data_IF_938678860456
#
_entry.id   IF_938678860456
#
_cell.length_a   1.000
_cell.length_b   1.000
_cell.length_c   1.000
_cell.angle_alpha   90.00
_cell.angle_beta   90.00
_cell.angle_gamma   90.00
#
_symmetry.space_group_name_H-M   'P 1'
#
loop_
_entity.id
_entity.type
_entity.pdbx_description
1 polymer ?
#
# COMPACT_ATOMS: atom_id res chain seq x y z
N UNK A 1 96.43 31.20 48.36
CA UNK A 1 95.64 32.99 48.25
C UNK A 1 96.78 33.38 47.62
N UNK A 2 96.66 33.85 46.48
CA UNK A 2 97.40 34.99 45.70
C UNK A 2 96.63 36.63 46.08
N UNK A 3 97.33 37.23 46.64
CA UNK A 3 96.45 38.82 47.02
C UNK A 3 97.93 39.77 46.24
N UNK A 4 96.82 40.25 45.09
CA UNK A 4 97.99 41.45 44.61
C UNK A 4 97.30 43.23 45.26
N UNK A 5 98.17 43.85 44.90
CA UNK A 5 98.37 44.88 45.81
C UNK A 5 96.91 46.09 45.81
N UNK A 6 96.30 45.85 45.06
CA UNK A 6 94.44 46.67 45.40
C UNK A 6 93.72 45.77 46.22
N UNK A 7 94.09 44.62 46.58
CA UNK A 7 93.08 43.83 47.37
C UNK A 7 92.01 43.18 47.11
N UNK A 8 91.95 42.42 46.37
CA UNK A 8 91.39 41.95 44.96
C UNK A 8 91.84 39.91 45.80
N UNK A 9 90.65 39.27 46.22
CA UNK A 9 91.16 38.20 47.17
C UNK A 9 90.64 37.03 45.94
N UNK A 10 91.45 36.36 45.42
CA UNK A 10 91.31 35.85 44.27
C UNK A 10 91.95 34.42 44.28
N UNK A 11 91.19 33.45 44.96
CA UNK A 11 91.32 32.11 45.59
C UNK A 11 90.98 31.25 44.17
N UNK A 12 91.89 30.45 43.94
CA UNK A 12 91.63 29.37 43.52
C UNK A 12 89.79 28.21 43.49
N UNK A 13 89.71 28.38 44.83
CA UNK A 13 88.41 27.82 45.00
C UNK A 13 87.45 28.76 44.69
N UNK A 14 87.81 30.19 44.81
CA UNK A 14 86.98 31.00 44.46
C UNK A 14 86.60 30.82 42.38
N UNK A 15 87.68 31.06 42.20
CA UNK A 15 86.98 30.33 40.53
C UNK A 15 86.32 29.28 40.23
N UNK A 16 86.70 28.24 40.96
CA UNK A 16 86.48 26.80 40.69
C UNK A 16 84.78 27.19 41.25
N UNK A 17 84.28 27.52 41.95
CA UNK A 17 82.98 28.22 42.87
C UNK A 17 82.23 28.25 41.67
N UNK A 18 83.07 29.68 40.91
CA UNK A 18 82.30 30.29 39.63
C UNK A 18 82.16 29.91 38.65
N UNK A 19 82.91 29.23 37.91
CA UNK A 19 83.01 27.88 37.38
C UNK A 19 81.59 27.08 37.25
N UNK A 20 81.38 25.97 38.56
CA UNK A 20 80.57 25.39 39.06
C UNK A 20 79.61 25.80 38.70
N UNK A 21 79.16 27.51 39.40
CA UNK A 21 77.80 28.04 39.42
C UNK A 21 77.61 28.29 37.53
N UNK A 22 78.37 28.72 36.89
CA UNK A 22 78.44 29.14 35.40
C UNK A 22 77.83 28.09 34.68
N UNK A 23 78.34 26.43 34.76
CA UNK A 23 77.80 25.53 34.68
C UNK A 23 76.77 24.93 34.56
N UNK A 24 76.02 24.99 35.77
CA UNK A 24 75.12 24.99 36.91
C UNK A 24 73.77 25.90 36.01
N UNK A 25 74.07 26.85 35.87
CA UNK A 25 73.32 27.32 34.98
C UNK A 25 72.78 27.44 33.21
N UNK A 26 74.51 27.03 33.32
CA UNK A 26 74.37 26.49 31.37
C UNK A 26 73.20 25.31 31.29
N UNK A 27 73.75 24.70 32.25
CA UNK A 27 73.01 23.31 32.19
C UNK A 27 71.35 23.34 32.64
N UNK A 28 71.12 24.68 33.28
CA UNK A 28 69.37 24.95 33.43
C UNK A 28 68.67 25.42 32.53
N UNK A 29 69.58 26.24 31.46
CA UNK A 29 69.18 26.92 30.81
C UNK A 29 69.16 25.82 29.20
N UNK A 30 69.74 25.18 29.43
CA UNK A 30 69.62 24.00 28.50
C UNK A 30 68.53 23.04 28.29
N UNK A 31 68.60 22.67 29.86
CA UNK A 31 67.30 21.44 30.05
C UNK A 31 66.29 22.55 29.99
N UNK A 32 66.13 24.03 30.72
CA UNK A 32 64.37 24.76 29.85
C UNK A 32 64.42 24.82 28.80
N UNK A 33 65.27 24.72 27.81
CA UNK A 33 65.72 25.16 26.25
C UNK A 33 64.93 23.61 25.19
N UNK A 34 65.62 22.54 26.03
CA UNK A 34 65.17 21.23 25.67
C UNK A 34 63.75 21.41 26.10
N UNK A 35 63.16 20.97 27.18
CA UNK A 35 61.88 20.83 27.86
C UNK A 35 60.82 21.98 27.04
N UNK A 36 60.95 23.10 26.67
CA UNK A 36 60.41 24.10 25.76
C UNK A 36 60.27 23.06 24.56
N UNK A 37 61.14 22.80 24.00
CA UNK A 37 61.03 22.24 22.51
C UNK A 37 60.73 21.17 22.61
N UNK A 38 60.45 20.45 23.22
CA UNK A 38 59.70 18.97 23.92
C UNK A 38 58.29 19.18 24.00
N UNK A 39 58.20 20.10 24.86
CA UNK A 39 56.44 20.53 25.37
C UNK A 39 55.58 21.14 23.90
N UNK A 40 56.15 21.79 22.84
CA UNK A 40 55.65 22.12 21.74
C UNK A 40 55.83 21.20 20.96
N UNK A 41 56.75 20.24 20.66
CA UNK A 41 56.36 19.30 19.35
C UNK A 41 55.55 18.40 19.93
N UNK A 42 55.36 17.89 21.31
CA UNK A 42 54.09 17.14 22.00
C UNK A 42 53.07 17.94 21.69
N UNK A 43 52.59 19.11 21.43
CA UNK A 43 51.89 20.32 21.30
C UNK A 43 51.18 19.69 20.06
N UNK A 44 51.78 19.73 19.34
CA UNK A 44 52.15 20.05 17.65
C UNK A 44 51.61 18.37 17.18
N UNK A 45 52.34 17.48 17.38
CA UNK A 45 51.88 16.31 17.50
C UNK A 45 50.86 15.63 17.56
N UNK A 46 49.63 16.01 19.25
CA UNK A 46 48.59 15.76 19.40
C UNK A 46 47.61 16.53 18.44
N UNK A 47 47.69 17.58 17.91
CA UNK A 47 47.08 18.79 17.19
C UNK A 47 46.98 17.90 16.04
N UNK A 48 48.21 17.36 15.32
CA UNK A 48 48.09 16.31 14.33
C UNK A 48 47.81 14.96 14.43
N UNK A 49 47.39 14.84 15.01
CA UNK A 49 46.59 13.75 15.60
C UNK A 49 44.86 13.48 15.62
N UNK A 50 45.00 14.33 16.44
CA UNK A 50 43.46 14.94 16.39
C UNK A 50 42.68 15.12 15.00
N UNK A 51 43.71 15.42 14.23
CA UNK A 51 43.39 16.27 12.71
C UNK A 51 43.44 15.05 11.63
N UNK A 52 44.37 14.07 12.15
CA UNK A 52 43.88 12.78 11.26
C UNK A 52 42.29 12.22 12.05
N UNK A 53 42.71 12.04 13.30
CA UNK A 53 41.25 11.30 13.96
C UNK A 53 39.91 12.39 13.63
N UNK A 54 39.68 13.62 13.17
CA UNK A 54 39.03 13.88 12.12
C UNK A 54 38.39 13.28 11.21
N UNK A 55 39.17 13.19 10.34
CA UNK A 55 39.16 12.55 9.08
C UNK A 55 38.16 11.46 8.84
N UNK A 56 39.14 10.51 10.10
CA UNK A 56 37.72 9.12 10.21
C UNK A 56 36.49 9.07 11.16
N UNK A 57 36.58 10.49 11.52
CA UNK A 57 35.16 11.36 12.34
C UNK A 57 34.00 11.22 10.98
N UNK A 58 34.72 12.00 9.98
CA UNK A 58 33.94 12.51 9.27
C UNK A 58 33.71 11.39 8.00
N UNK A 59 34.18 10.37 8.10
CA UNK A 59 34.20 9.02 7.37
C UNK A 59 33.04 7.85 8.09
N UNK A 60 33.10 8.12 8.84
CA UNK A 60 32.03 7.02 10.11
C UNK A 60 30.91 8.12 9.95
N UNK A 61 30.84 9.43 10.32
CA UNK A 61 30.08 10.29 9.73
C UNK A 61 29.22 10.39 8.55
N UNK A 62 29.89 10.17 7.31
CA UNK A 62 29.31 9.81 6.13
C UNK A 62 28.58 8.67 6.17
N UNK A 63 29.24 7.59 6.53
CA UNK A 63 28.57 6.19 6.61
C UNK A 63 27.29 6.07 7.30
N UNK A 64 27.11 6.70 8.45
CA UNK A 64 26.04 6.64 9.66
C UNK A 64 24.69 7.58 8.65
N UNK A 65 24.74 8.48 7.70
CA UNK A 65 23.75 9.38 7.40
C UNK A 65 23.68 8.16 6.01
N UNK A 66 24.67 7.62 5.25
CA UNK A 66 24.27 6.70 4.11
C UNK A 66 23.18 5.86 5.10
N UNK A 67 23.66 4.87 5.90
CA UNK A 67 22.84 4.21 6.72
C UNK A 67 21.64 4.54 7.07
N UNK A 68 21.33 5.33 7.58
CA UNK A 68 20.26 6.48 7.90
C UNK A 68 18.95 6.67 6.67
N UNK A 69 19.91 7.20 5.59
CA UNK A 69 18.88 7.18 4.10
C UNK A 69 19.20 5.83 3.34
N UNK A 70 19.04 4.73 3.44
CA UNK A 70 19.23 3.89 3.15
C UNK A 70 17.72 3.33 3.77
N UNK A 71 17.80 3.27 5.49
CA UNK A 71 16.77 2.68 5.90
C UNK A 71 15.39 3.66 5.86
N UNK A 72 15.69 5.13 5.73
CA UNK A 72 14.60 6.24 5.34
C UNK A 72 13.48 5.17 4.28
N UNK A 73 14.58 5.22 3.06
CA UNK A 73 14.32 4.58 1.36
C UNK A 73 13.99 3.43 1.78
N UNK A 74 13.84 2.77 2.76
CA UNK A 74 13.73 1.52 2.76
C UNK A 74 12.18 1.32 3.58
N UNK A 75 11.62 1.98 4.92
CA UNK A 75 10.82 2.53 5.23
C UNK A 75 9.81 3.05 4.35
N UNK A 76 10.50 4.26 3.95
CA UNK A 76 9.32 5.05 3.21
C UNK A 76 8.71 3.79 1.69
N UNK A 77 9.72 3.19 1.24
CA UNK A 77 8.85 2.25 0.40
C UNK A 77 7.78 1.94 0.70
N UNK A 78 8.38 0.54 2.06
CA UNK A 78 7.34 -0.20 2.16
C UNK A 78 6.39 0.00 3.21
N UNK A 79 6.07 1.47 3.47
CA UNK A 79 4.90 2.21 3.92
C UNK A 79 4.04 2.68 2.47
N UNK A 80 4.20 2.77 1.74
CA UNK A 80 3.85 3.58 0.30
C UNK A 80 3.07 2.35 0.17
N UNK A 81 3.86 0.85 -0.33
CA UNK A 81 3.39 -0.49 -0.75
C UNK A 81 2.50 -0.72 0.21
N UNK A 82 2.84 -0.53 1.24
CA UNK A 82 1.57 -1.42 2.54
C UNK A 82 -0.08 -0.73 2.09
N UNK A 83 0.33 0.30 2.43
CA UNK A 83 -0.94 1.89 2.28
C UNK A 83 -1.24 1.67 0.93
N UNK A 84 -0.51 1.46 -0.17
CA UNK A 84 -1.31 0.84 -1.66
C UNK A 84 -1.90 -0.42 -1.65
N UNK A 85 -1.30 -1.25 -1.10
CA UNK A 85 -2.12 -2.22 -0.85
C UNK A 85 -3.47 -2.35 -0.40
N UNK A 86 -3.45 -2.03 1.06
CA UNK A 86 -4.97 -1.74 2.08
C UNK A 86 -5.67 -0.42 0.75
N UNK A 87 -5.28 0.54 0.00
CA UNK A 87 -6.48 1.14 -0.53
C UNK A 87 -6.84 0.70 -1.93
N UNK A 88 -6.09 -0.20 -2.15
CA UNK A 88 -6.13 -1.11 -3.60
C UNK A 88 -7.66 -2.45 -3.10
N UNK A 89 -7.88 -2.73 -1.48
CA UNK A 89 -8.73 -3.22 -1.63
C UNK A 89 -10.42 -2.36 -1.05
N UNK A 90 -10.02 -1.30 -0.91
CA UNK A 90 -11.30 -0.20 -1.19
C UNK A 90 -11.99 0.44 -1.83
N UNK A 91 -13.60 0.04 -2.16
CA UNK A 91 -13.97 0.86 -3.21
C UNK A 91 -13.49 2.16 -3.63
N UNK A 92 -13.40 2.38 -4.49
CA UNK A 92 -13.20 3.90 -5.13
C UNK A 92 -12.19 4.76 -4.72
N UNK A 93 -10.91 3.67 -4.16
CA UNK A 93 -9.82 4.16 -3.75
C UNK A 93 -8.50 3.71 -4.48
N UNK A 94 -9.31 2.07 -5.45
CA UNK A 94 -8.04 1.31 -6.55
C UNK A 94 -7.27 2.52 -7.31
N UNK A 95 -7.94 3.14 -7.35
CA UNK A 95 -6.37 3.81 -8.30
C UNK A 95 -5.42 4.98 -7.68
N UNK A 96 -5.90 5.46 -6.12
CA UNK A 96 -4.94 5.73 -5.28
C UNK A 96 -3.93 4.74 -5.07
N UNK A 97 -4.22 3.20 -4.51
CA UNK A 97 -3.97 2.69 -3.98
C UNK A 97 -2.67 2.06 -5.40
N UNK A 98 -3.16 2.02 -6.23
CA UNK A 98 -2.40 1.22 -7.44
C UNK A 98 -1.01 2.36 -7.85
N UNK A 99 -1.03 3.26 -7.23
CA UNK A 99 -0.18 4.67 -7.83
C UNK A 99 0.75 4.86 -6.61
N UNK A 100 0.29 4.53 -5.42
CA UNK A 100 0.85 4.66 -3.85
C UNK A 100 1.66 3.18 -4.00
N UNK A 101 1.46 2.31 -4.73
CA UNK A 101 2.21 1.04 -4.67
C UNK A 101 3.57 1.00 -5.58
N UNK A 102 2.97 1.84 -6.79
CA UNK A 102 3.89 1.95 -8.15
C UNK A 102 5.12 3.03 -7.76
N UNK A 103 4.63 4.01 -6.65
CA UNK A 103 5.58 4.86 -5.59
C UNK A 103 6.51 4.23 -5.05
N UNK A 104 6.17 3.35 -3.97
CA UNK A 104 6.72 2.14 -3.00
C UNK A 104 7.67 1.78 -3.61
N UNK A 105 7.15 1.09 -4.92
CA UNK A 105 8.12 0.23 -5.54
C UNK A 105 9.31 0.91 -6.00
N UNK A 106 9.20 1.98 -6.64
CA UNK A 106 10.18 3.10 -7.42
C UNK A 106 10.87 3.55 -6.30
N UNK A 107 10.89 3.93 -4.97
CA UNK A 107 11.63 3.93 -4.37
C UNK A 107 12.14 2.66 -3.41
N UNK A 108 11.69 2.27 -3.48
CA UNK A 108 12.63 0.82 -3.29
C UNK A 108 13.78 0.05 -3.88
N UNK A 109 13.85 0.45 -5.47
CA UNK A 109 14.59 0.33 -6.48
C UNK A 109 15.67 1.32 -6.44
N UNK A 110 14.88 2.69 -5.92
CA UNK A 110 16.07 3.65 -5.89
C UNK A 110 17.11 3.32 -4.84
N UNK A 111 16.68 2.94 -3.53
CA UNK A 111 16.94 2.73 -2.30
C UNK A 111 17.74 1.43 -2.99
N UNK A 112 17.97 0.78 -3.45
CA UNK A 112 19.27 -0.29 -4.03
C UNK A 112 20.30 -0.02 -4.89
N UNK A 113 20.01 0.92 -5.80
CA UNK A 113 20.71 1.25 -6.60
C UNK A 113 21.67 2.44 -5.92
N UNK A 114 20.61 2.92 -4.84
CA UNK A 114 21.31 4.40 -4.24
C UNK A 114 22.03 3.04 -2.73
N UNK A 115 22.01 2.40 -2.11
CA UNK A 115 22.71 1.87 -1.62
C UNK A 115 24.01 1.22 -2.23
N UNK A 116 23.90 0.34 -3.29
CA UNK A 116 25.10 0.19 -4.09
C UNK A 116 26.24 0.92 -4.60
N UNK A 117 25.67 1.67 -4.93
CA UNK A 117 26.74 3.08 -5.44
C UNK A 117 27.09 3.57 -3.91
N UNK A 118 26.47 3.70 -2.88
CA UNK A 118 26.96 4.33 -1.71
C UNK A 118 27.99 3.18 -1.13
N UNK A 119 27.85 1.91 -0.96
CA UNK A 119 28.73 1.03 -0.54
C UNK A 119 30.01 1.26 -1.54
N UNK A 120 30.02 1.12 -3.08
CA UNK A 120 31.55 1.21 -3.86
C UNK A 120 31.99 2.84 -3.14
N UNK A 121 31.10 4.02 -3.25
CA UNK A 121 32.13 5.32 -2.75
C UNK A 121 32.46 4.87 -1.34
N UNK A 122 31.91 4.33 -0.79
CA UNK A 122 32.59 4.21 0.53
C UNK A 122 33.80 3.11 1.37
N UNK A 123 33.81 1.91 -0.24
CA UNK A 123 34.88 1.11 -0.50
C UNK A 123 35.86 1.99 -0.46
N UNK A 124 35.54 3.10 -1.95
CA UNK A 124 37.03 3.45 -2.45
C UNK A 124 37.55 4.80 -1.74
N UNK A 125 36.43 4.94 -0.73
CA UNK A 125 37.34 6.41 0.35
C UNK A 125 37.63 6.01 1.29
N UNK A 126 37.55 4.62 1.74
CA UNK A 126 38.31 3.75 2.88
C UNK A 126 39.86 3.18 2.71
N UNK A 127 39.99 3.09 1.53
CA UNK A 127 41.22 2.66 1.33
C UNK A 127 41.84 4.35 0.96
N UNK A 128 41.39 5.46 0.66
CA UNK A 128 42.53 6.67 0.85
C UNK A 128 42.18 7.27 2.45
N UNK A 129 41.58 6.79 3.65
CA UNK A 129 41.85 7.18 4.74
C UNK A 129 43.23 7.34 5.35
N UNK A 130 44.29 6.64 5.16
CA UNK A 130 45.18 6.85 5.59
C UNK A 130 46.15 7.95 4.97
N UNK A 131 45.93 7.89 3.71
CA UNK A 131 46.55 9.32 3.16
C UNK A 131 45.74 10.80 3.28
N UNK A 132 44.18 10.78 3.35
CA UNK A 132 43.36 11.56 3.99
C UNK A 132 44.24 12.28 5.42
N UNK A 133 44.41 11.30 6.02
CA UNK A 133 45.06 11.33 7.71
C UNK A 133 46.19 12.16 7.68
N UNK A 134 47.33 11.38 6.62
CA UNK A 134 48.67 11.59 6.90
C UNK A 134 48.59 13.21 5.94
N UNK A 135 47.92 13.81 5.14
CA UNK A 135 47.65 14.50 4.63
C UNK A 135 47.03 16.44 5.97
N UNK A 136 46.39 15.68 6.27
CA UNK A 136 45.42 16.60 7.84
C UNK A 136 46.57 16.65 8.75
N UNK A 137 46.89 15.70 9.18
CA UNK A 137 48.25 15.98 9.81
C UNK A 137 49.56 17.06 9.42
N UNK A 138 49.78 16.45 8.51
CA UNK A 138 51.14 17.20 7.76
C UNK A 138 50.51 19.21 7.23
N UNK A 139 49.29 18.96 7.11
CA UNK A 139 48.88 20.70 7.13
C UNK A 139 48.62 20.95 8.55
N UNK A 140 48.32 20.31 9.32
CA UNK A 140 48.10 21.14 10.39
C UNK A 140 49.79 21.08 11.09
N UNK A 141 50.81 20.28 11.35
CA UNK A 141 51.87 20.46 11.51
C UNK A 141 52.53 21.75 11.28
N UNK A 142 52.54 22.17 9.74
CA UNK A 142 52.62 22.83 9.26
C UNK A 142 52.44 24.29 9.26
N UNK A 143 51.17 24.44 9.64
CA UNK A 143 50.43 25.77 10.70
C UNK A 143 50.93 25.93 11.78
N UNK A 144 50.84 25.16 12.58
CA UNK A 144 51.22 25.31 13.82
C UNK A 144 52.62 25.38 14.55
N UNK A 145 53.63 25.08 13.08
CA UNK A 145 55.34 25.16 12.63
C UNK A 145 55.54 27.07 13.25
N UNK A 146 54.88 27.89 12.57
CA UNK A 146 55.16 29.10 12.21
C UNK A 146 56.04 30.01 13.11
N UNK A 147 55.28 29.75 14.29
CA UNK A 147 55.48 30.12 16.02
C UNK A 147 57.13 29.91 16.68
N UNK A 148 57.24 28.59 16.29
CA UNK A 148 58.36 27.58 17.36
C UNK A 148 59.22 26.87 16.55
N UNK A 149 60.05 26.59 15.10
CA UNK A 149 60.52 26.58 13.89
C UNK A 149 59.99 25.58 13.11
N UNK A 150 60.59 25.14 12.14
CA UNK A 150 60.01 23.98 10.84
C UNK A 150 60.03 22.60 11.64
N UNK A 151 59.23 22.15 11.96
CA UNK A 151 58.76 20.76 12.45
C UNK A 151 57.80 20.47 11.08
N UNK A 152 58.42 18.90 10.82
CA UNK A 152 57.87 17.79 9.92
C UNK A 152 57.15 16.60 10.48
N UNK A 153 56.12 15.82 9.66
CA UNK A 153 55.10 14.92 10.44
C UNK A 153 54.41 14.54 9.74
N UNK A 154 53.79 13.15 10.02
CA UNK A 154 52.55 12.50 9.74
C UNK A 154 52.29 11.80 10.90
N UNK A 155 50.64 11.71 10.77
CA UNK A 155 49.61 10.97 11.26
C UNK A 155 49.36 9.76 10.60
N UNK A 156 49.71 8.55 11.39
CA UNK A 156 49.32 6.55 11.15
C UNK A 156 47.79 6.29 11.32
N UNK A 157 46.86 5.75 10.42
CA UNK A 157 45.97 5.37 11.28
C UNK A 157 46.04 3.88 12.09
N UNK A 158 45.50 3.55 12.97
CA UNK A 158 45.43 1.83 12.82
C UNK A 158 44.43 1.84 13.49
N UNK A 159 43.41 0.53 13.46
CA UNK A 159 44.37 -1.06 12.27
C UNK A 159 44.22 -0.07 11.09
N UNK A 160 45.42 -0.78 10.30
CA UNK A 160 45.99 -0.62 8.73
C UNK A 160 45.05 -1.37 7.79
N UNK A 161 44.37 -2.23 8.15
CA UNK A 161 43.30 -3.24 7.77
C UNK A 161 41.59 -2.06 8.09
N UNK A 162 41.15 -2.17 7.28
CA UNK A 162 39.74 -1.96 7.97
C UNK A 162 38.43 -3.37 8.29
N UNK A 163 37.88 -3.48 8.96
CA UNK A 163 36.63 -4.30 9.18
C UNK A 163 35.78 -4.24 8.69
N UNK A 164 35.30 -2.82 7.75
CA UNK A 164 33.97 -2.80 6.83
C UNK A 164 34.08 -4.01 6.64
N UNK A 165 32.36 -4.01 6.34
CA UNK A 165 31.95 -5.52 5.53
C UNK A 165 30.18 -4.48 5.21
N UNK A 166 30.62 -4.67 3.59
CA UNK A 166 29.24 -3.97 3.46
C UNK A 166 28.80 -5.44 2.15
N UNK A 167 28.91 -6.28 2.91
CA UNK A 167 28.22 -7.53 1.84
C UNK A 167 27.00 -7.77 2.04
N UNK A 168 26.09 -8.06 3.63
CA UNK A 168 25.05 -7.63 3.76
C UNK A 168 23.72 -6.72 3.17
N UNK A 169 24.59 -5.92 2.78
CA UNK A 169 23.15 -4.77 1.27
C UNK A 169 23.39 -5.40 0.40
N UNK A 170 23.58 -6.29 -0.38
CA UNK A 170 23.85 -6.93 -1.13
C UNK A 170 22.82 -8.28 -1.29
N UNK A 171 22.78 -8.58 -0.21
CA UNK A 171 21.45 -9.93 -0.14
C UNK A 171 20.52 -9.22 -0.24
N UNK A 172 19.76 -9.44 -1.46
CA UNK A 172 18.99 -9.39 -1.94
C UNK A 172 17.58 -9.88 -1.49
N UNK A 173 16.69 -8.64 -1.08
CA UNK A 173 15.16 -8.87 -0.57
C UNK A 173 14.90 -8.59 -1.54
N UNK A 174 14.31 -9.43 -3.02
CA UNK A 174 13.47 -9.61 -3.79
C UNK A 174 12.16 -8.47 -3.67
N UNK A 175 11.89 -7.38 -4.45
CA UNK A 175 11.19 -6.72 -4.55
C UNK A 175 9.86 -6.94 -5.43
N UNK A 176 10.66 -8.12 -6.31
CA UNK A 176 9.72 -8.70 -7.99
C UNK A 176 8.99 -9.55 -6.82
N UNK A 177 8.67 -10.11 -5.97
CA UNK A 177 7.76 -11.20 -5.50
C UNK A 177 6.74 -10.01 -5.19
N UNK A 178 7.04 -9.47 -3.98
CA UNK A 178 5.95 -8.38 -3.50
C UNK A 178 5.15 -7.64 -4.57
N UNK A 179 5.71 -7.37 -5.96
CA UNK A 179 5.22 -6.76 -7.07
C UNK A 179 4.57 -7.50 -7.75
N UNK A 180 4.90 -8.93 -7.86
CA UNK A 180 3.94 -9.63 -8.43
C UNK A 180 2.61 -9.85 -7.98
N UNK A 181 2.50 -10.24 -6.18
CA UNK A 181 1.59 -10.14 -5.16
C UNK A 181 0.32 -9.33 -5.60
N UNK A 182 1.49 -7.18 -5.28
CA UNK A 182 0.10 -6.33 -5.54
C UNK A 182 -0.40 -6.16 -7.09
N UNK A 183 0.02 -6.43 -8.44
CA UNK A 183 -0.36 -6.78 -9.77
C UNK A 183 -1.47 -7.83 -9.35
N UNK A 184 -1.60 -8.92 -8.85
CA UNK A 184 -2.42 -9.82 -8.66
C UNK A 184 -3.74 -9.24 -7.94
N UNK A 185 -3.59 -8.59 -6.75
CA UNK A 185 -4.37 -8.07 -5.69
C UNK A 185 -5.16 -7.01 -6.99
N UNK A 186 -4.92 -6.13 -7.21
CA UNK A 186 -5.27 -5.01 -8.26
C UNK A 186 -6.24 -5.64 -9.07
N UNK A 187 -5.66 -6.64 -9.85
CA UNK A 187 -6.71 -6.86 -10.85
C UNK A 187 -7.39 -7.97 -10.11
N UNK A 188 -7.67 -8.60 -9.01
CA UNK A 188 -8.92 -9.09 -8.31
C UNK A 188 -9.69 -7.61 -8.31
N UNK A 189 -9.34 -6.82 -7.54
CA UNK A 189 -9.76 -5.55 -7.18
C UNK A 189 -10.75 -5.11 -8.11
N UNK A 190 -10.40 -5.05 -9.03
CA UNK A 190 -10.93 -4.55 -10.75
C UNK A 190 -11.96 -5.57 -10.70
N UNK A 191 -11.67 -6.98 -11.08
CA UNK A 191 -12.60 -7.62 -11.36
C UNK A 191 -13.72 -7.70 -10.31
N UNK A 192 -14.14 -7.32 -9.09
CA UNK A 192 -14.93 -7.09 -7.82
C UNK A 192 -15.81 -6.07 -8.61
N UNK A 193 -15.09 -4.78 -8.34
CA UNK A 193 -15.45 -3.78 -9.12
C UNK A 193 -16.59 -3.56 -10.42
N UNK A 194 -16.20 -4.58 -11.32
CA UNK A 194 -16.30 -4.73 -12.69
C UNK A 194 -17.60 -5.90 -12.49
N UNK A 195 -17.95 -6.85 -11.45
CA UNK A 195 -18.81 -7.60 -11.24
C UNK A 195 -20.25 -6.94 -9.87
N UNK A 196 -19.31 -6.07 -9.49
CA UNK A 196 -20.55 -5.38 -8.10
C UNK A 196 -20.90 -3.89 -9.42
N UNK A 197 -20.46 -3.34 -10.22
CA UNK A 197 -21.21 -2.72 -11.56
C UNK A 197 -21.94 -3.29 -12.11
N UNK A 198 -21.73 -4.50 -12.17
CA UNK A 198 -22.61 -5.36 -13.02
C UNK A 198 -23.70 -5.67 -12.35
N UNK A 199 -23.76 -6.10 -11.23
CA UNK A 199 -24.68 -6.74 -10.46
C UNK A 199 -25.48 -5.18 -9.99
N UNK A 200 -25.03 -4.03 -9.76
CA UNK A 200 -25.92 -3.03 -9.73
C UNK A 200 -26.42 -2.37 -10.68
N UNK A 201 -26.08 -2.75 -12.08
CA UNK A 201 -26.27 -2.00 -13.13
C UNK A 201 -27.79 -3.30 -13.82
N UNK A 202 -27.49 -4.68 -13.21
CA UNK A 202 -29.06 -5.48 -13.24
C UNK A 202 -30.02 -5.64 -12.65
N UNK A 203 -29.64 -5.05 -10.81
CA UNK A 203 -30.59 -4.56 -10.05
C UNK A 203 -31.56 -3.62 -10.43
N UNK A 204 -30.70 -2.29 -11.12
CA UNK A 204 -31.47 -0.97 -11.65
C UNK A 204 -32.57 -1.73 -12.64
N UNK A 205 -32.23 -2.37 -13.69
CA UNK A 205 -32.86 -3.15 -14.68
C UNK A 205 -33.92 -3.49 -13.93
N UNK A 206 -33.49 -4.56 -13.17
CA UNK A 206 -34.81 -5.33 -12.47
C UNK A 206 -35.71 -3.89 -12.13
N UNK A 207 -35.37 -3.04 -11.03
CA UNK A 207 -36.37 -2.40 -10.35
C UNK A 207 -36.99 -1.24 -11.62
N UNK A 208 -36.29 -1.07 -12.27
CA UNK A 208 -37.06 -0.14 -13.97
C UNK A 208 -38.12 -0.76 -14.20
N UNK A 209 -38.05 -2.26 -14.78
CA UNK A 209 -39.13 -3.14 -15.23
C UNK A 209 -40.08 -3.70 -14.11
N UNK A 210 -39.84 -3.34 -12.95
CA UNK A 210 -40.76 -3.63 -11.58
C UNK A 210 -41.40 -2.22 -11.32
N UNK A 211 -40.83 -1.03 -10.50
CA UNK A 211 -41.23 -0.58 -10.04
C UNK A 211 -40.85 1.27 -10.79
N UNK A 212 -40.54 1.44 -12.78
CA UNK A 212 -39.61 1.94 -13.22
C UNK A 212 -41.31 3.17 -13.63
N UNK A 213 -42.24 3.73 -13.33
CA UNK A 213 -42.80 4.58 -13.85
C UNK A 213 -43.13 4.65 -15.11
N UNK A 214 -43.43 3.63 -15.56
CA UNK A 214 -44.07 3.52 -17.08
C UNK A 214 -45.15 2.51 -17.11
N UNK A 215 -46.31 3.30 -18.45
CA UNK A 215 -47.47 2.38 -18.60
C UNK A 215 -47.22 0.43 -18.59
N UNK A 216 -45.62 0.02 -18.72
CA UNK A 216 -45.60 -1.41 -18.65
C UNK A 216 -45.02 -2.19 -17.40
N UNK A 217 -44.64 -1.11 -16.28
CA UNK A 217 -44.04 -1.52 -15.04
C UNK A 217 -45.11 -2.50 -14.21
N UNK A 218 -44.47 -3.63 -13.85
CA UNK A 218 -45.01 -4.34 -13.05
C UNK A 218 -46.33 -4.11 -11.93
N UNK A 219 -45.87 -2.69 -11.14
CA UNK A 219 -46.50 -1.90 -10.03
C UNK A 219 -47.60 -1.46 -10.39
N UNK A 220 -47.46 -0.72 -11.83
CA UNK A 220 -48.61 0.13 -12.22
C UNK A 220 -49.60 -0.93 -12.76
N UNK A 221 -49.16 -1.95 -13.48
CA UNK A 221 -50.07 -3.05 -14.32
C UNK A 221 -50.99 -4.05 -12.93
N UNK A 222 -49.98 -4.37 -11.88
CA UNK A 222 -50.75 -4.74 -10.79
C UNK A 222 -51.55 -4.27 -10.21
N UNK A 223 -51.51 -2.80 -9.99
CA UNK A 223 -52.62 -1.59 -9.75
C UNK A 223 -53.87 -1.64 -10.73
N UNK A 224 -53.51 -1.33 -12.13
CA UNK A 224 -54.48 -0.90 -12.88
C UNK A 224 -55.31 -2.54 -13.07
N UNK A 225 -54.62 -4.03 -13.62
CA UNK A 225 -55.37 -4.94 -14.12
C UNK A 225 -56.00 -5.93 -12.87
N UNK A 226 -55.15 -5.14 -11.96
CA UNK A 226 -55.80 -5.98 -10.52
C UNK A 226 -56.26 -5.64 -9.54
N UNK A 227 -55.97 -4.71 -9.45
CA UNK A 227 -56.51 -3.18 -8.45
C UNK A 227 -55.72 -3.40 -7.00
N UNK A 228 -54.88 -4.23 -6.83
CA UNK A 228 -53.60 -4.19 -5.62
C UNK A 228 -53.64 -3.19 -5.14
N UNK A 229 -53.60 -2.90 -3.87
CA UNK A 229 -53.56 -1.81 -2.42
C UNK A 229 -52.15 -1.64 -2.79
N UNK A 230 -51.58 -0.13 -2.14
CA UNK A 230 -50.68 -0.23 -1.98
C UNK A 230 -49.98 -0.94 -0.66
N UNK A 231 -50.64 -1.09 0.53
CA UNK A 231 -49.58 -2.52 1.23
C UNK A 231 -49.31 -3.87 0.67
N UNK A 232 -50.14 -4.37 -0.23
CA UNK A 232 -49.84 -5.69 -1.56
C UNK A 232 -48.86 -5.08 -2.26
N UNK A 233 -48.89 -3.97 -2.88
CA UNK A 233 -48.24 -3.30 -4.02
C UNK A 233 -47.36 -2.38 -3.65
N UNK A 234 -46.60 -2.25 -2.64
CA UNK A 234 -46.14 -0.84 -2.32
C UNK A 234 -45.17 -0.19 -3.36
N UNK A 235 -45.01 0.94 -3.58
CA UNK A 235 -44.02 2.03 -4.51
C UNK A 235 -42.77 1.83 -3.65
N UNK A 236 -41.75 1.21 -4.49
CA UNK A 236 -40.56 1.82 -3.88
C UNK A 236 -39.38 2.62 -5.02
N UNK A 237 -39.05 3.89 -4.54
CA UNK A 237 -38.71 4.88 -4.52
C UNK A 237 -37.10 5.00 -5.37
N UNK A 238 -36.59 3.66 -4.77
CA UNK A 238 -34.73 3.39 -5.44
C UNK A 238 -34.70 2.20 -5.87
N UNK A 239 -33.62 1.43 -6.63
CA UNK A 239 -33.05 0.62 -6.64
C UNK A 239 -32.42 -0.26 -5.45
N UNK A 240 -32.25 0.97 -4.52
CA UNK A 240 -30.95 0.65 -3.04
C UNK A 240 -32.11 0.06 -2.12
N UNK A 241 -33.62 0.59 -2.37
CA UNK A 241 -34.47 0.23 -0.97
C UNK A 241 -35.19 -1.74 -1.53
N UNK A 242 -35.41 -1.37 -3.03
CA UNK A 242 -35.49 -2.21 -3.95
C UNK A 242 -35.39 -3.57 -3.40
N UNK A 243 -35.78 -4.80 -3.52
CA UNK A 243 -35.37 -6.31 -3.39
C UNK A 243 -36.20 -7.07 -4.57
N UNK A 244 -35.46 -8.09 -5.02
CA UNK A 244 -36.51 -9.05 -6.04
C UNK A 244 -37.24 -9.86 -5.05
N UNK A 245 -37.30 -9.82 -3.82
CA UNK A 245 -38.40 -10.38 -3.19
C UNK A 245 -40.16 -9.76 -3.27
N UNK A 246 -39.58 -8.18 -3.20
CA UNK A 246 -40.97 -7.18 -3.32
C UNK A 246 -41.80 -7.35 -4.77
N UNK A 247 -40.82 -7.63 -5.91
CA UNK A 247 -41.24 -8.11 -7.10
C UNK A 247 -42.11 -9.46 -7.45
N UNK A 248 -40.98 -10.30 -6.35
CA UNK A 248 -41.50 -12.02 -6.55
C UNK A 248 -43.09 -11.74 -6.15
N UNK A 249 -43.43 -11.13 -4.62
CA UNK A 249 -44.26 -10.64 -4.25
C UNK A 249 -45.50 -10.10 -4.33
N UNK A 250 -44.99 -8.90 -5.20
CA UNK A 250 -46.32 -8.82 -6.18
C UNK A 250 -46.50 -9.20 -7.48
N UNK A 251 -45.86 -10.22 -7.94
CA UNK A 251 -46.04 -10.86 -9.16
C UNK A 251 -47.00 -11.82 -9.01
N UNK A 252 -47.00 -12.49 -7.65
CA UNK A 252 -47.38 -13.61 -6.70
C UNK A 252 -49.04 -12.92 -6.63
N UNK A 253 -49.24 -11.83 -5.85
CA UNK A 253 -50.72 -11.08 -5.86
C UNK A 253 -51.53 -11.03 -6.89
N UNK A 254 -50.29 -9.96 -7.82
CA UNK A 254 -50.56 -10.22 -9.39
C UNK A 254 -51.67 -11.29 -10.18
N UNK A 255 -50.90 -12.60 -9.96
CA UNK A 255 -51.22 -13.18 -10.81
C UNK A 255 -52.66 -14.29 -10.05
N UNK A 256 -52.64 -14.01 -8.42
CA UNK A 256 -53.70 -14.47 -7.55
C UNK A 256 -55.07 -13.76 -8.31
N UNK A 257 -54.73 -12.50 -7.84
CA UNK A 257 -55.49 -11.22 -7.97
C UNK A 257 -56.67 -11.60 -9.39
N UNK A 258 -55.75 -11.99 -10.34
CA UNK A 258 -56.57 -11.73 -11.94
C UNK A 258 -56.99 -12.97 -12.35
N UNK A 259 -56.58 -13.78 -11.77
CA UNK A 259 -57.40 -15.58 -11.36
C UNK A 259 -58.86 -15.02 -10.86
N UNK A 260 -58.80 -14.83 -9.60
CA UNK A 260 -59.65 -14.66 -9.00
C UNK A 260 -61.09 -13.55 -9.70
N UNK A 261 -60.67 -12.83 -10.12
CA UNK A 261 -61.19 -11.71 -11.19
C UNK A 261 -61.68 -11.48 -12.28
N UNK A 262 -60.95 -12.93 -12.63
CA UNK A 262 -61.73 -13.42 -14.33
C UNK A 262 -62.52 -13.92 -14.54
N UNK A 263 -63.37 -13.27 -15.15
CA UNK A 263 -64.80 -13.38 -15.63
C UNK A 263 -64.72 -13.26 -16.94
N UNK A 264 -66.17 -13.83 -17.53
CA UNK A 264 -66.14 -13.74 -19.35
C UNK A 264 -66.43 -12.68 -19.49
N UNK A 265 -66.24 -11.93 -20.65
CA UNK A 265 -67.01 -10.83 -21.25
C UNK A 265 -67.47 -10.64 -22.31
N UNK A 266 -68.94 -11.23 -22.43
CA UNK A 266 -69.59 -11.85 -23.08
C UNK A 266 -69.84 -12.73 -24.01
N UNK A 267 -71.26 -13.45 -24.28
CA UNK A 267 -71.68 -14.67 -24.71
C UNK A 267 -71.12 -15.29 -25.50
N UNK A 268 -70.11 -14.82 -26.59
CA UNK A 268 -69.24 -15.71 -27.71
C UNK A 268 -68.05 -16.45 -27.70
N UNK A 269 -68.11 -17.61 -28.65
CA UNK A 269 -67.67 -19.06 -27.88
C UNK A 269 -66.32 -18.65 -27.85
N UNK A 270 -65.30 -17.71 -28.46
CA UNK A 270 -64.45 -16.79 -28.72
C UNK A 270 -64.08 -17.01 -27.30
N UNK A 271 -64.71 -15.78 -26.66
CA UNK A 271 -64.40 -15.22 -25.41
C UNK A 271 -64.85 -16.08 -23.98
N UNK A 272 -65.41 -17.07 -24.59
CA UNK A 272 -65.71 -18.33 -23.47
C UNK A 272 -64.27 -18.92 -23.30
N UNK A 273 -63.35 -19.55 -24.42
CA UNK A 273 -61.94 -20.09 -24.79
C UNK A 273 -61.19 -18.98 -24.38
N UNK A 274 -61.25 -17.55 -24.45
CA UNK A 274 -60.45 -17.08 -23.99
C UNK A 274 -60.09 -16.50 -22.36
N UNK A 275 -61.30 -16.62 -22.25
CA UNK A 275 -61.61 -16.68 -20.60
C UNK A 275 -61.25 -17.24 -19.78
N UNK A 276 -61.17 -18.68 -20.39
CA UNK A 276 -60.47 -20.08 -20.20
C UNK A 276 -59.12 -20.51 -19.64
N UNK A 277 -58.39 -19.96 -21.06
CA UNK A 277 -56.94 -19.59 -21.26
C UNK A 277 -56.08 -18.60 -20.35
N UNK A 278 -57.24 -17.54 -20.39
CA UNK A 278 -56.35 -16.17 -19.01
C UNK A 278 -56.29 -17.13 -17.87
N UNK A 279 -57.94 -17.66 -17.80
CA UNK A 279 -57.61 -18.04 -16.27
C UNK A 279 -56.33 -19.94 -16.17
N UNK A 280 -56.32 -20.22 -16.63
CA UNK A 280 -55.60 -21.21 -16.29
C UNK A 280 -53.99 -20.90 -16.76
N UNK A 281 -53.91 -20.25 -17.79
CA UNK A 281 -52.36 -19.11 -17.12
C UNK A 281 -52.30 -18.24 -16.24
N UNK A 282 -53.43 -17.45 -15.22
CA UNK A 282 -53.04 -16.90 -14.19
C UNK A 282 -52.52 -18.20 -13.16
N UNK A 283 -53.75 -19.47 -13.08
CA UNK A 283 -53.38 -20.18 -12.26
C UNK A 283 -51.81 -21.09 -12.00
N UNK A 284 -51.57 -21.07 -13.76
CA UNK A 284 -50.50 -21.53 -14.19
C UNK A 284 -49.13 -20.98 -13.18
N UNK A 285 -49.41 -19.24 -13.79
CA UNK A 285 -48.26 -18.67 -13.47
C UNK A 285 -48.15 -18.30 -11.71
N UNK A 286 -49.26 -18.06 -10.93
CA UNK A 286 -49.42 -17.79 -9.63
C UNK A 286 -48.40 -19.48 -9.01
N UNK A 287 -48.73 -20.63 -9.74
CA UNK A 287 -48.13 -21.88 -9.27
C UNK A 287 -46.53 -21.81 -9.37
N UNK A 288 -46.18 -21.34 -10.40
CA UNK A 288 -44.91 -21.28 -10.81
C UNK A 288 -44.13 -20.82 -9.76
N UNK A 289 -44.91 -19.26 -10.01
CA UNK A 289 -44.05 -18.20 -9.09
C UNK A 289 -43.90 -18.74 -7.51
N UNK A 290 -44.92 -19.09 -6.51
CA UNK A 290 -44.70 -19.73 -5.34
C UNK A 290 -44.04 -20.18 -4.99
N UNK A 291 -42.91 -21.37 -6.21
CA UNK A 291 -42.13 -22.43 -6.28
C UNK A 291 -41.52 -21.28 -5.70
N UNK A 292 -40.73 -19.79 -6.35
CA UNK A 292 -39.89 -18.98 -6.17
C UNK A 292 -39.57 -19.17 -4.31
N UNK A 293 -38.22 -18.41 -4.39
CA UNK A 293 -37.64 -17.45 -3.22
C UNK A 293 -36.70 -16.58 -3.19
N UNK A 294 -36.95 -15.68 -2.13
CA UNK A 294 -36.13 -14.73 -1.83
C UNK A 294 -35.53 -14.99 -0.59
N UNK A 295 -34.27 -14.36 -0.40
CA UNK A 295 -33.49 -14.58 1.23
C UNK A 295 -32.40 -13.67 1.08
N UNK A 296 -32.00 -12.83 2.23
CA UNK A 296 -30.79 -11.84 1.80
C UNK A 296 -30.30 -12.11 3.21
N UNK A 297 -29.06 -12.17 3.57
CA UNK A 297 -28.60 -12.99 5.16
C UNK A 297 -28.65 -11.55 5.78
N UNK A 298 -27.86 -11.31 6.81
CA UNK A 298 -27.76 -9.61 7.44
C UNK A 298 -26.16 -9.74 7.12
N UNK A 299 -25.34 -10.17 6.29
CA UNK A 299 -23.89 -10.45 6.10
C UNK A 299 -24.01 -9.50 4.52
N UNK A 300 -25.42 -9.50 4.10
CA UNK A 300 -25.55 -9.20 2.30
C UNK A 300 -25.60 -10.17 1.46
N UNK A 301 -25.31 -11.42 1.77
CA UNK A 301 -25.29 -12.86 0.69
C UNK A 301 -27.08 -12.41 0.53
N UNK A 302 -27.17 -12.48 -0.94
CA UNK A 302 -28.58 -12.88 -1.59
C UNK A 302 -28.93 -14.20 -1.95
N UNK A 303 -29.39 -15.21 -1.73
CA UNK A 303 -30.13 -16.37 -2.03
C UNK A 303 -31.68 -16.20 -2.55
N UNK A 304 -31.59 -16.95 -4.16
CA UNK A 304 -32.56 -16.33 -4.86
C UNK A 304 -32.70 -17.25 -5.72
N UNK A 305 -34.84 -17.97 -5.78
CA UNK A 305 -34.65 -18.35 -6.76
C UNK A 305 -36.16 -17.91 -7.64
N UNK A 306 -35.68 -17.28 -8.75
CA UNK A 306 -37.00 -16.41 -9.35
C UNK A 306 -37.47 -17.20 -10.81
N UNK A 307 -38.58 -17.98 -10.65
CA UNK A 307 -39.15 -19.12 -11.52
C UNK A 307 -39.84 -18.21 -12.90
N UNK A 308 -38.86 -18.51 -14.06
CA UNK A 308 -39.06 -17.78 -15.16
C UNK A 308 -40.78 -18.17 -15.84
N UNK A 309 -41.54 -17.21 -16.58
CA UNK A 309 -42.79 -17.80 -16.72
C UNK A 309 -42.66 -18.07 -18.33
N UNK A 310 -43.15 -18.75 -19.09
CA UNK A 310 -43.21 -18.63 -20.64
C UNK A 310 -43.29 -17.06 -21.31
N UNK A 311 -42.63 -16.73 -22.45
CA UNK A 311 -42.33 -15.98 -23.10
C UNK A 311 -43.32 -16.12 -24.49
N UNK A 312 -42.90 -16.91 -25.12
CA UNK A 312 -43.71 -17.41 -26.40
C UNK A 312 -44.35 -18.78 -26.46
N UNK A 313 -44.62 -19.17 -27.61
CA UNK A 313 -45.33 -20.09 -28.04
C UNK A 313 -44.23 -21.37 -27.67
N UNK A 314 -43.38 -21.14 -27.95
CA UNK A 314 -42.49 -22.29 -28.05
C UNK A 314 -41.61 -22.54 -26.54
N UNK A 315 -41.74 -22.02 -25.75
CA UNK A 315 -41.84 -21.62 -24.38
C UNK A 315 -42.82 -22.24 -23.66
N UNK A 316 -44.41 -22.13 -23.97
CA UNK A 316 -45.64 -22.46 -23.19
C UNK A 316 -46.02 -23.72 -23.86
N UNK A 317 -45.06 -24.70 -25.12
CA UNK A 317 -45.27 -26.03 -25.67
C UNK A 317 -44.63 -26.59 -24.64
N UNK A 318 -43.67 -25.91 -23.70
CA UNK A 318 -42.64 -27.14 -22.90
C UNK A 318 -43.16 -27.12 -21.54
N UNK A 319 -44.38 -26.31 -21.31
CA UNK A 319 -44.79 -26.19 -19.83
C UNK A 319 -46.05 -27.05 -19.64
N UNK A 320 -46.26 -27.74 -18.38
CA UNK A 320 -47.27 -27.77 -18.09
C UNK A 320 -48.47 -27.39 -18.55
N UNK A 321 -49.15 -25.85 -19.09
CA UNK A 321 -50.11 -25.21 -19.22
C UNK A 321 -50.57 -25.84 -20.53
N UNK A 322 -49.93 -26.76 -21.71
CA UNK A 322 -49.50 -27.02 -22.34
C UNK A 322 -49.79 -28.79 -22.51
N UNK A 323 -49.30 -29.51 -21.91
CA UNK A 323 -48.90 -30.75 -21.99
C UNK A 323 -50.16 -31.45 -21.14
N UNK A 324 -51.04 -30.62 -19.93
CA UNK A 324 -51.92 -31.44 -19.03
C UNK A 324 -53.42 -30.97 -20.41
N UNK A 325 -54.67 -32.36 -20.13
CA UNK A 325 -55.27 -32.02 -20.34
C UNK A 325 -56.87 -31.12 -19.71
N UNK A 326 -56.44 -29.75 -19.89
CA UNK A 326 -57.09 -28.95 -18.86
C UNK A 326 -58.25 -27.96 -19.28
N UNK A 327 -58.43 -28.62 -21.24
CA UNK A 327 -59.18 -27.75 -21.75
C UNK A 327 -60.58 -28.67 -22.08
N UNK A 328 -62.04 -27.71 -21.54
CA UNK A 328 -63.39 -28.38 -21.83
C UNK A 328 -63.53 -28.77 -23.19
N UNK A 329 -63.31 -29.92 -23.33
CA UNK A 329 -64.22 -30.60 -24.57
C UNK A 329 -65.99 -30.78 -24.31
N UNK A 330 -66.69 -29.46 -25.48
CA UNK A 330 -68.20 -29.73 -25.95
C UNK A 330 -68.43 -31.27 -26.19
N UNK A 331 -69.06 -31.75 -25.12
CA UNK A 331 -69.65 -33.09 -25.77
C UNK A 331 -70.70 -32.64 -26.41
N UNK A 332 -70.83 -33.32 -27.73
CA UNK A 332 -72.00 -32.93 -29.02
C UNK A 332 -72.98 -34.48 -28.64
N UNK A 333 -73.89 -34.52 -28.06
CA UNK A 333 -74.62 -35.56 -27.94
C UNK A 333 -75.72 -36.06 -29.52
N UNK A 334 -75.08 -36.93 -30.11
CA UNK A 334 -75.49 -37.31 -31.12
C UNK A 334 -76.99 -37.62 -30.85
N UNK A 335 -77.96 -36.81 -31.20
CA UNK A 335 -79.43 -37.69 -31.06
C UNK A 335 -79.52 -38.68 -32.04
N UNK A 336 -80.07 -39.80 -31.26
CA UNK A 336 -80.04 -40.62 -31.82
C UNK A 336 -81.73 -40.55 -32.11
N UNK A 337 -82.15 -39.80 -33.47
CA UNK A 337 -83.87 -40.23 -33.85
C UNK A 337 -84.03 -41.58 -34.31
N UNK A 338 -85.20 -41.75 -33.68
CA UNK A 338 -86.30 -43.41 -33.77
C UNK A 338 -86.20 -44.09 -35.40
#
# INVERSE_FOLDING_TARGET
>A
MFIDDKGGITSIAFASALLVCLALVFALVSVAWVSSRAYKTQSIADAASMAGENVVAKYTTIAQVIDASILSLGLSGLLCVGAGLVASCVPGLASAGSKLCDAGFKTLEARKKFATSACEGLEETEKMLPVFAAMAASSCIQKNSTDAGNFVGSALLFPAQSQSDFGHLNSDVSSDELKEQSELLQQIAKQIEELQSKAETSKKRAWEADCGGGPYSMRERAEHLAGLSGDINPSIPSPTSWTFGIALKRARAYYRARYDQEIVNGSTAEELRDSAIRKAFYNFAFTELSKGFYKETADGEVEMNLPRLPHNLEETKKTDLYLKPIWPCTYENFWSGS
#
